data_IF_577116481511
#
_entry.id   IF_577116481511
#
_cell.length_a   1.000
_cell.length_b   1.000
_cell.length_c   1.000
_cell.angle_alpha   90.00
_cell.angle_beta   90.00
_cell.angle_gamma   90.00
#
_symmetry.space_group_name_H-M   'P 1'
#
loop_
_entity.id
_entity.type
_entity.pdbx_description
1 polymer ?
#
# COMPACT_ATOMS: atom_id res chain seq x y z
N UNK A 1 -22.51 -4.14 -25.33
CA UNK A 1 -22.20 -4.56 -24.04
C UNK A 1 -21.14 -4.28 -23.21
N UNK A 2 -20.22 -3.17 -23.64
CA UNK A 2 -18.75 -2.91 -23.05
C UNK A 2 -18.86 -2.06 -21.84
N UNK A 3 -20.05 -1.33 -21.67
CA UNK A 3 -20.13 -0.68 -20.13
C UNK A 3 -20.56 -1.19 -18.38
N UNK A 4 -20.46 -2.89 -18.93
CA UNK A 4 -20.84 -3.46 -17.63
C UNK A 4 -19.60 -4.23 -17.15
N UNK A 5 -18.66 -4.60 -17.89
CA UNK A 5 -17.20 -5.16 -17.58
C UNK A 5 -16.08 -3.51 -17.21
N UNK A 6 -16.56 -2.32 -17.75
CA UNK A 6 -15.72 -1.46 -17.12
C UNK A 6 -16.06 -0.64 -15.77
N UNK A 7 -17.15 -0.95 -15.16
CA UNK A 7 -17.80 -0.58 -14.11
C UNK A 7 -17.44 -1.80 -12.82
N UNK A 8 -17.31 -2.85 -13.43
CA UNK A 8 -16.92 -3.88 -12.57
C UNK A 8 -15.22 -3.74 -11.76
N UNK A 9 -14.51 -3.86 -13.45
CA UNK A 9 -13.09 -3.20 -12.99
C UNK A 9 -12.75 -1.87 -11.91
N UNK A 10 -13.14 -1.74 -11.83
CA UNK A 10 -13.52 0.51 -11.21
C UNK A 10 -14.00 0.17 -9.88
N UNK A 11 -14.72 -1.09 -9.47
CA UNK A 11 -15.04 -1.46 -8.37
C UNK A 11 -13.86 -2.62 -7.49
N UNK A 12 -13.56 -2.83 -8.23
CA UNK A 12 -12.48 -4.07 -7.84
C UNK A 12 -11.29 -3.57 -7.16
N UNK A 13 -10.47 -2.32 -7.74
CA UNK A 13 -9.65 -1.58 -7.04
C UNK A 13 -9.97 -0.96 -6.00
N UNK A 14 -11.22 -0.14 -6.10
CA UNK A 14 -11.88 0.57 -5.05
C UNK A 14 -12.00 -0.90 -3.69
N UNK A 15 -12.16 -1.71 -3.70
CA UNK A 15 -12.52 -2.77 -2.96
C UNK A 15 -10.91 -3.39 -1.85
N UNK A 16 -10.33 -2.54 -2.01
CA UNK A 16 -8.61 -2.95 -1.29
C UNK A 16 -8.95 -2.24 -0.44
N UNK A 17 -9.86 -2.41 0.84
CA UNK A 17 -9.34 -3.03 2.07
C UNK A 17 -8.77 -4.45 2.28
N UNK A 18 -7.64 -4.65 2.96
CA UNK A 18 -7.27 -5.28 3.20
C UNK A 18 -8.18 -6.58 4.19
N UNK A 19 -7.90 -8.25 3.56
CA UNK A 19 -8.47 -9.38 4.10
C UNK A 19 -8.28 -9.34 5.05
N UNK A 20 -6.81 -9.05 5.77
CA UNK A 20 -6.54 -9.45 7.44
C UNK A 20 -7.07 -8.69 8.15
N UNK A 21 -8.65 -8.65 8.62
CA UNK A 21 -8.93 -8.65 9.85
C UNK A 21 -8.00 -9.20 11.49
N UNK A 22 -8.16 -8.88 11.67
CA UNK A 22 -7.80 -9.22 13.09
C UNK A 22 -8.13 -10.83 14.10
N UNK A 23 -6.91 -11.42 13.26
CA UNK A 23 -7.02 -13.35 13.74
C UNK A 23 -5.48 -13.61 13.51
N UNK A 24 -5.22 -13.47 14.68
CA UNK A 24 -4.03 -14.54 15.40
C UNK A 24 -4.17 -14.37 16.96
N UNK A 25 -4.94 -14.39 17.86
CA UNK A 25 -4.84 -14.13 19.06
C UNK A 25 -3.70 -15.36 19.54
N UNK A 26 -2.55 -14.69 20.04
CA UNK A 26 -1.43 -15.08 20.92
C UNK A 26 -2.02 -16.20 22.13
N UNK A 27 -2.58 -17.48 21.90
CA UNK A 27 -2.84 -18.02 23.70
C UNK A 27 -1.63 -17.74 24.45
N UNK A 28 -1.47 -16.70 25.24
CA UNK A 28 -1.15 -17.06 26.66
C UNK A 28 -1.30 -17.99 27.70
N UNK A 29 -1.08 -19.26 27.45
CA UNK A 29 -1.09 -20.15 28.64
C UNK A 29 -1.63 -19.58 30.07
N UNK A 30 -2.44 -20.12 30.61
CA UNK A 30 -2.77 -19.86 32.47
C UNK A 30 -1.40 -19.97 33.38
N UNK A 31 -1.52 -18.84 34.31
CA UNK A 31 -0.46 -18.76 35.22
C UNK A 31 -1.27 -17.79 36.39
N UNK A 32 -1.84 -18.36 36.92
CA UNK A 32 -2.32 -18.04 38.44
C UNK A 32 -1.40 -17.16 39.16
N UNK A 33 -1.50 -15.79 39.63
CA UNK A 33 -1.28 -15.66 41.39
C UNK A 33 -1.55 -14.17 41.41
N UNK A 34 -2.47 -13.61 42.24
CA UNK A 34 -2.88 -12.51 42.37
C UNK A 34 -2.29 -11.96 44.03
N UNK A 35 -1.73 -11.11 44.20
CA UNK A 35 -2.14 -10.69 45.58
C UNK A 35 -2.83 -9.62 46.06
N UNK A 36 -3.47 -9.45 46.40
CA UNK A 36 -3.67 -8.70 47.88
C UNK A 36 -3.97 -6.93 47.95
N UNK A 37 -5.06 -6.43 47.48
CA UNK A 37 -5.11 -5.35 48.07
C UNK A 37 -4.69 -4.93 49.38
N UNK A 38 -4.26 -3.59 49.63
CA UNK A 38 -3.87 -2.58 51.19
C UNK A 38 -2.93 -1.42 50.88
N UNK A 39 -3.78 -0.79 50.73
CA UNK A 39 -2.82 0.79 51.43
C UNK A 39 -3.99 2.25 50.57
N UNK A 40 -4.59 2.61 51.90
CA UNK A 40 -5.42 3.79 52.12
C UNK A 40 -4.54 4.83 51.39
N UNK A 41 -4.52 5.81 50.49
CA UNK A 41 -4.38 6.72 50.15
C UNK A 41 -5.53 7.60 49.39
N UNK A 42 -5.47 8.82 50.51
CA UNK A 42 -6.64 10.02 50.31
C UNK A 42 -5.21 11.33 49.47
N UNK A 43 -5.90 11.46 48.19
CA UNK A 43 -5.80 12.76 47.30
C UNK A 43 -6.82 13.39 46.77
N UNK A 44 -7.41 14.73 47.74
CA UNK A 44 -7.88 15.10 46.96
C UNK A 44 -7.64 15.60 45.30
N UNK A 45 -8.15 15.42 44.68
CA UNK A 45 -8.12 15.83 43.38
C UNK A 45 -9.84 16.39 43.07
N UNK A 46 -9.22 18.20 43.47
CA UNK A 46 -10.09 18.99 42.52
C UNK A 46 -10.22 18.75 41.34
N UNK A 47 -11.34 17.86 40.83
CA UNK A 47 -11.87 18.14 39.72
C UNK A 47 -12.25 19.57 38.79
N UNK A 48 -11.32 20.23 37.87
CA UNK A 48 -12.27 20.58 37.27
C UNK A 48 -12.74 20.11 36.43
N UNK A 49 -13.81 20.74 35.72
CA UNK A 49 -15.20 19.77 34.78
C UNK A 49 -14.33 19.45 33.33
N UNK A 50 -14.50 18.13 33.24
CA UNK A 50 -14.26 17.23 32.13
C UNK A 50 -14.82 17.07 30.84
N UNK A 51 -15.65 18.59 30.36
CA UNK A 51 -16.69 18.80 29.78
C UNK A 51 -16.10 18.99 28.09
N UNK A 52 -15.37 18.92 27.67
CA UNK A 52 -14.52 19.45 26.79
C UNK A 52 -13.63 18.58 25.72
N UNK A 53 -13.35 17.18 26.42
CA UNK A 53 -12.34 16.39 25.94
C UNK A 53 -13.17 15.06 24.87
N UNK A 54 -14.74 15.20 25.10
CA UNK A 54 -15.42 13.97 24.29
C UNK A 54 -15.45 14.34 22.76
N UNK A 55 -15.76 16.38 22.73
CA UNK A 55 -16.12 17.01 21.56
C UNK A 55 -14.71 16.93 20.42
N UNK A 56 -13.23 16.90 20.90
CA UNK A 56 -12.45 17.24 20.17
C UNK A 56 -12.39 15.73 19.41
N UNK A 57 -12.00 14.57 20.51
CA UNK A 57 -11.84 13.63 19.96
C UNK A 57 -13.37 12.46 19.04
N UNK A 58 -14.53 13.01 19.17
CA UNK A 58 -15.24 12.91 17.76
C UNK A 58 -14.78 13.32 16.83
N UNK A 59 -14.74 14.89 16.59
CA UNK A 59 -14.37 16.03 15.48
C UNK A 59 -13.34 15.12 14.69
N UNK A 60 -12.20 14.69 15.35
CA UNK A 60 -11.07 14.40 14.75
C UNK A 60 -11.10 13.15 14.52
N UNK A 61 -12.13 11.55 14.81
CA UNK A 61 -12.50 11.12 14.37
C UNK A 61 -13.65 10.96 12.65
N UNK A 62 -14.47 11.75 13.15
CA UNK A 62 -15.43 12.17 11.58
C UNK A 62 -14.25 13.06 10.63
N UNK A 63 -13.32 13.94 11.14
CA UNK A 63 -12.23 14.57 10.33
C UNK A 63 -11.40 13.56 8.84
N UNK A 64 -11.11 12.35 9.83
CA UNK A 64 -10.04 11.17 9.57
C UNK A 64 -11.19 10.24 8.30
N UNK A 65 -12.75 9.93 8.78
CA UNK A 65 -13.50 9.15 8.07
C UNK A 65 -13.62 9.89 6.93
N UNK A 66 -13.60 11.20 6.81
CA UNK A 66 -14.00 12.32 5.79
C UNK A 66 -12.74 12.58 5.01
N UNK A 67 -11.89 12.55 5.38
CA UNK A 67 -10.44 12.78 4.55
C UNK A 67 -10.47 11.43 3.99
N UNK A 68 -10.65 10.00 4.44
CA UNK A 68 -10.32 8.80 4.33
C UNK A 68 -11.33 8.93 2.62
N UNK A 69 -12.43 9.07 3.12
CA UNK A 69 -13.37 9.73 2.01
C UNK A 69 -12.91 9.95 0.68
N UNK A 70 -12.72 11.24 0.59
CA UNK A 70 -12.02 11.97 -0.25
C UNK A 70 -11.06 11.56 -1.31
N UNK A 71 -10.26 10.68 -0.30
CA UNK A 71 -8.83 9.86 -0.60
C UNK A 71 -9.38 8.85 -1.31
N UNK A 72 -10.37 7.96 -0.97
CA UNK A 72 -10.49 7.25 -2.06
C UNK A 72 -11.45 7.45 -3.18
N UNK A 73 -12.32 8.38 -3.16
CA UNK A 73 -12.94 9.01 -4.49
C UNK A 73 -11.72 9.68 -5.49
N UNK A 74 -10.65 10.32 -4.75
CA UNK A 74 -10.23 10.82 -5.88
C UNK A 74 -8.79 9.55 -6.54
N UNK A 75 -8.71 8.82 -5.60
CA UNK A 75 -7.69 7.72 -6.12
C UNK A 75 -8.72 6.64 -6.89
N UNK A 76 -9.85 6.17 -7.13
CA UNK A 76 -10.96 5.94 -8.07
C UNK A 76 -11.30 6.46 -9.02
N UNK A 77 -11.48 7.81 -8.83
CA UNK A 77 -11.24 8.45 -10.48
C UNK A 77 -10.31 8.71 -10.97
N UNK A 78 -8.95 8.76 -10.33
CA UNK A 78 -7.35 8.30 -10.94
C UNK A 78 -7.26 7.15 -11.87
N UNK A 79 -7.82 6.17 -11.22
CA UNK A 79 -7.94 4.66 -11.68
C UNK A 79 -8.52 4.66 -12.97
N UNK A 80 -10.17 4.92 -12.50
CA UNK A 80 -10.63 4.83 -13.89
C UNK A 80 -10.24 5.87 -15.18
N UNK A 81 -9.46 6.78 -15.31
CA UNK A 81 -9.01 7.86 -15.90
C UNK A 81 -7.31 7.26 -16.63
N UNK A 82 -6.63 6.47 -15.60
CA UNK A 82 -5.70 5.54 -15.76
C UNK A 82 -5.84 4.93 -16.64
N UNK A 83 -6.75 3.80 -16.71
CA UNK A 83 -7.30 3.15 -17.74
C UNK A 83 -8.01 2.88 -18.81
N UNK A 84 -8.04 4.43 -18.81
CA UNK A 84 -9.44 4.72 -20.12
C UNK A 84 -8.16 5.72 -21.13
N UNK A 85 -7.54 6.59 -20.54
CA UNK A 85 -6.91 7.67 -21.41
C UNK A 85 -5.44 7.19 -21.44
N UNK A 86 -4.77 6.31 -20.45
CA UNK A 86 -3.30 6.16 -20.02
C UNK A 86 -2.62 7.30 -19.22
N UNK A 87 -1.61 6.76 -18.23
CA UNK A 87 -0.92 8.24 -17.53
C UNK A 87 -0.38 9.40 -17.93
N UNK A 88 0.31 9.67 -19.25
CA UNK A 88 0.49 10.64 -19.33
C UNK A 88 -0.70 11.87 -19.79
N UNK A 89 -2.17 11.16 -20.11
CA UNK A 89 -3.10 12.12 -20.23
C UNK A 89 -3.85 12.32 -19.54
N UNK A 90 -3.82 11.84 -18.24
CA UNK A 90 -4.52 12.04 -17.04
C UNK A 90 -4.13 13.81 -16.57
N UNK A 91 -5.10 14.53 -16.39
CA UNK A 91 -5.11 15.73 -15.64
C UNK A 91 -5.87 15.71 -14.10
N UNK A 92 -4.72 16.42 -13.44
CA UNK A 92 -5.50 16.44 -11.81
C UNK A 92 -6.77 17.48 -11.91
N UNK A 93 -7.01 18.09 -12.56
CA UNK A 93 -8.33 18.71 -12.93
C UNK A 93 -9.67 17.62 -13.55
N UNK A 94 -9.04 16.92 -14.51
CA UNK A 94 -9.90 15.72 -15.10
C UNK A 94 -10.73 14.95 -13.55
N UNK A 95 -9.41 14.45 -12.97
CA UNK A 95 -10.10 14.04 -11.39
C UNK A 95 -10.39 14.26 -10.12
N UNK A 96 -10.43 15.63 -10.35
CA UNK A 96 -11.14 16.65 -9.38
C UNK A 96 -12.53 16.37 -9.80
N UNK A 97 -12.91 16.70 -11.44
CA UNK A 97 -13.58 16.90 -11.74
C UNK A 97 -14.32 15.58 -11.55
N UNK A 98 -14.18 14.54 -11.95
CA UNK A 98 -14.32 13.22 -12.20
C UNK A 98 -14.35 12.65 -10.45
N UNK A 99 -14.17 12.93 -9.46
CA UNK A 99 -13.95 12.95 -8.00
C UNK A 99 -15.22 13.02 -7.81
N UNK A 100 -15.54 14.53 -8.03
CA UNK A 100 -16.90 15.58 -7.74
C UNK A 100 -16.14 16.58 -6.49
N UNK A 101 -15.06 16.66 -6.72
CA UNK A 101 -14.04 17.66 -5.70
C UNK A 101 -13.72 18.83 -6.24
N UNK A 102 -13.63 19.69 -5.02
CA UNK A 102 -12.80 21.47 -5.43
C UNK A 102 -11.14 20.92 -5.45
N UNK A 103 -10.93 22.03 -7.08
CA UNK A 103 -9.05 21.41 -6.90
C UNK A 103 -8.24 21.79 -5.44
N UNK A 104 -8.67 22.76 -5.01
CA UNK A 104 -8.01 22.94 -3.71
C UNK A 104 -7.93 21.82 -2.51
N UNK A 105 -9.00 21.28 -2.52
CA UNK A 105 -9.27 19.84 -2.06
C UNK A 105 -8.49 18.97 -2.19
N UNK A 106 -8.58 18.51 -3.45
CA UNK A 106 -7.64 17.29 -4.43
C UNK A 106 -6.29 17.94 -3.80
N UNK A 107 -5.69 18.76 -4.15
CA UNK A 107 -4.16 19.14 -4.26
C UNK A 107 -3.70 19.51 -3.15
N UNK A 108 -4.57 19.40 -1.43
CA UNK A 108 -4.48 19.57 -0.17
C UNK A 108 -4.29 17.78 0.06
N UNK A 109 -4.80 16.82 -0.64
CA UNK A 109 -4.39 15.32 -0.67
C UNK A 109 -3.22 14.93 -1.37
N UNK A 110 -2.64 15.44 -2.61
CA UNK A 110 -2.66 15.32 -3.40
C UNK A 110 -1.63 16.34 -4.21
N UNK A 111 -0.70 16.42 -4.11
CA UNK A 111 0.59 17.69 -4.77
C UNK A 111 0.48 17.21 -6.41
N UNK A 112 0.65 15.93 -6.81
CA UNK A 112 1.16 15.76 -7.67
C UNK A 112 0.23 14.22 -8.69
N UNK A 113 0.33 14.04 -9.58
CA UNK A 113 -0.49 12.85 -10.46
C UNK A 113 0.90 11.63 -10.19
N UNK A 114 1.74 11.94 -9.97
CA UNK A 114 2.30 10.88 -8.79
C UNK A 114 2.25 10.67 -7.65
N UNK A 115 1.79 11.52 -6.60
CA UNK A 115 0.94 11.27 -5.41
C UNK A 115 -0.36 10.05 -5.49
N UNK A 116 -1.13 10.30 -6.44
CA UNK A 116 -2.35 9.59 -7.17
C UNK A 116 -2.03 8.40 -7.33
N UNK A 117 -0.60 7.95 -8.35
CA UNK A 117 -0.47 6.77 -8.52
C UNK A 117 0.46 6.01 -7.34
N UNK A 118 1.08 6.66 -6.76
CA UNK A 118 1.39 5.91 -5.70
C UNK A 118 0.40 6.05 -4.55
N UNK A 119 -0.65 6.12 -4.51
CA UNK A 119 -1.64 5.94 -3.47
C UNK A 119 -2.38 5.06 -4.37
N UNK A 120 -2.53 4.87 -5.62
CA UNK A 120 -3.54 3.94 -5.96
C UNK A 120 -2.53 2.45 -6.21
N UNK A 121 -1.61 2.53 -5.88
CA UNK A 121 -0.42 1.42 -6.02
C UNK A 121 0.09 0.98 -4.49
N UNK A 122 -0.68 1.44 -3.64
CA UNK A 122 -0.37 1.56 -2.13
C UNK A 122 0.38 0.02 -1.86
N UNK A 123 -1.17 -0.74 -1.79
CA UNK A 123 -0.74 -2.08 -1.29
C UNK A 123 -0.18 -2.82 -2.18
N UNK A 124 -0.16 -2.79 -3.28
CA UNK A 124 1.02 -3.64 -4.05
C UNK A 124 2.16 -3.64 -3.94
N UNK A 125 2.38 -2.15 -3.53
CA UNK A 125 4.03 -1.92 -3.50
C UNK A 125 4.27 -1.98 -1.85
N UNK A 126 3.53 -1.93 -0.42
CA UNK A 126 3.91 -2.47 0.60
C UNK A 126 4.35 -3.51 0.73
N UNK A 127 3.43 -4.45 -0.31
CA UNK A 127 3.34 -6.18 0.13
C UNK A 127 5.23 -6.21 -0.65
N UNK A 128 5.16 -5.83 -1.98
CA UNK A 128 6.77 -5.88 -2.38
C UNK A 128 7.54 -5.28 -1.93
N UNK A 129 7.48 -4.29 -1.12
CA UNK A 129 8.58 -3.59 0.04
C UNK A 129 9.02 -4.22 1.22
N UNK A 130 7.99 -5.01 1.46
CA UNK A 130 7.76 -5.37 2.68
C UNK A 130 9.30 -6.38 2.78
N UNK A 131 9.61 -6.59 4.63
CA UNK A 131 11.32 -6.92 4.75
C UNK A 131 11.55 -7.41 6.22
N UNK A 132 11.19 -8.64 6.40
CA UNK A 132 10.94 -9.49 5.65
C UNK A 132 9.59 -9.35 5.04
N UNK A 133 9.42 -10.30 3.88
CA UNK A 133 7.90 -10.33 2.94
C UNK A 133 7.10 -11.32 3.77
N UNK A 134 5.88 -10.98 3.65
CA UNK A 134 5.14 -12.16 4.21
C UNK A 134 3.98 -13.11 3.09
N UNK A 135 4.75 -14.37 3.28
CA UNK A 135 4.06 -14.99 1.57
C UNK A 135 2.80 -15.46 1.82
N UNK A 136 1.88 -14.77 2.57
CA UNK A 136 0.71 -15.04 2.82
C UNK A 136 0.27 -13.87 1.91
N UNK A 137 0.73 -12.42 2.02
CA UNK A 137 0.37 -11.62 1.42
C UNK A 137 0.54 -11.46 -0.22
N UNK A 138 2.07 -12.08 0.00
CA UNK A 138 2.53 -12.13 -1.56
C UNK A 138 1.87 -13.08 -2.49
N UNK A 139 1.05 -14.04 -1.92
CA UNK A 139 0.32 -14.91 -2.82
C UNK A 139 -1.13 -14.23 -3.12
N UNK A 140 -1.63 -13.14 -1.96
CA UNK A 140 -3.02 -12.69 -2.23
C UNK A 140 -2.37 -11.56 -2.93
N UNK A 141 -1.75 -10.52 -3.39
CA UNK A 141 -1.13 -9.90 -4.46
C UNK A 141 -0.62 -10.92 -6.12
N UNK A 142 -0.36 -12.26 -5.89
CA UNK A 142 -0.11 -13.08 -7.05
C UNK A 142 -1.50 -13.03 -8.01
N UNK A 143 -2.54 -13.76 -6.64
CA UNK A 143 -3.89 -14.41 -6.81
C UNK A 143 -4.60 -12.70 -7.39
N UNK A 144 -4.28 -11.65 -6.62
CA UNK A 144 -5.18 -10.67 -7.41
C UNK A 144 -4.64 -9.78 -8.49
N UNK A 145 -3.14 -10.23 -8.99
CA UNK A 145 -2.57 -9.89 -10.56
C UNK A 145 -3.42 -10.78 -11.11
N UNK A 146 -3.58 -12.15 -10.76
CA UNK A 146 -4.54 -13.19 -11.45
C UNK A 146 -6.04 -12.94 -12.35
N UNK A 147 -6.46 -12.32 -11.36
CA UNK A 147 -7.60 -12.03 -11.95
C UNK A 147 -8.04 -10.84 -12.71
N UNK A 148 -6.98 -9.75 -11.93
CA UNK A 148 -6.80 -8.73 -12.74
C UNK A 148 -6.21 -8.61 -14.14
N UNK A 149 -5.72 -9.43 -14.71
CA UNK A 149 -4.08 -9.45 -15.33
C UNK A 149 -4.61 -8.44 -16.64
N UNK A 150 -5.45 -8.35 -16.93
CA UNK A 150 -6.02 -7.38 -18.41
C UNK A 150 -5.29 -6.12 -17.84
N UNK A 151 -6.00 -5.38 -16.52
CA UNK A 151 -6.04 -4.36 -16.39
C UNK A 151 -4.28 -3.72 -15.59
N UNK A 152 -3.71 -4.93 -14.72
CA UNK A 152 -2.28 -5.35 -14.10
C UNK A 152 -1.53 -4.87 -15.35
N UNK A 153 -1.43 -5.88 -16.82
CA UNK A 153 -0.72 -5.46 -18.14
C UNK A 153 -0.33 -4.09 -18.55
N UNK A 154 -1.31 -3.02 -18.28
CA UNK A 154 -1.51 -1.86 -18.74
C UNK A 154 -0.16 -0.94 -17.60
N UNK A 155 -0.30 -1.24 -16.64
CA UNK A 155 0.54 -1.02 -15.35
C UNK A 155 1.77 -0.94 -15.75
N UNK A 156 2.30 -2.52 -16.62
CA UNK A 156 3.66 -2.97 -16.29
C UNK A 156 3.87 -3.09 -18.12
N UNK A 157 3.74 -2.02 -18.68
CA UNK A 157 3.77 -1.70 -19.86
C UNK A 157 4.89 -0.21 -19.63
N UNK A 158 5.84 -0.09 -20.62
CA UNK A 158 6.32 1.49 -20.82
C UNK A 158 5.82 2.49 -21.14
N UNK A 159 6.01 3.69 -20.47
CA UNK A 159 6.77 4.13 -19.75
C UNK A 159 6.11 4.22 -18.06
N UNK A 160 5.00 3.58 -17.98
CA UNK A 160 4.14 3.32 -16.92
C UNK A 160 5.30 2.46 -15.47
N UNK A 161 5.69 1.42 -16.25
CA UNK A 161 6.31 0.58 -15.11
C UNK A 161 7.32 1.42 -14.38
N UNK A 162 8.43 1.70 -15.48
CA UNK A 162 9.25 2.76 -14.99
C UNK A 162 9.04 3.96 -13.63
N UNK A 163 8.20 4.16 -13.85
CA UNK A 163 7.34 5.12 -12.65
C UNK A 163 7.30 4.22 -11.79
N UNK A 164 6.88 3.27 -11.32
CA UNK A 164 5.68 2.52 -10.59
C UNK A 164 7.11 1.99 -9.94
N UNK A 165 8.21 1.34 -10.79
CA UNK A 165 9.45 1.11 -10.00
C UNK A 165 10.02 1.77 -9.27
N UNK A 166 10.12 3.19 -9.89
CA UNK A 166 11.06 4.09 -8.89
C UNK A 166 9.76 4.51 -7.73
N UNK A 167 8.69 4.20 -7.64
CA UNK A 167 7.72 4.31 -6.27
C UNK A 167 8.10 3.18 -5.54
N UNK A 168 8.12 1.80 -5.75
CA UNK A 168 8.61 0.54 -5.17
C UNK A 168 10.01 1.04 -4.70
N UNK A 169 11.07 1.61 -5.55
CA UNK A 169 12.44 1.69 -5.06
C UNK A 169 12.60 2.53 -3.70
N UNK A 170 12.19 3.79 -4.16
CA UNK A 170 11.64 4.56 -2.82
C UNK A 170 11.58 4.07 -1.55
N UNK A 171 10.40 2.78 -1.64
CA UNK A 171 9.86 2.02 -0.15
C UNK A 171 10.85 1.02 0.44
N UNK A 172 11.27 0.48 -0.59
CA UNK A 172 12.35 -0.45 0.01
C UNK A 172 13.84 0.41 0.04
N UNK A 173 14.38 1.00 0.38
CA UNK A 173 15.05 2.18 0.29
C UNK A 173 15.38 2.36 2.10
N UNK A 174 14.65 2.62 2.22
CA UNK A 174 14.53 2.64 4.60
C UNK A 174 15.02 1.47 5.00
N UNK A 175 14.59 0.25 4.14
CA UNK A 175 15.01 -1.17 4.65
C UNK A 175 16.41 -1.51 4.59
N UNK A 176 16.74 -1.31 3.13
CA UNK A 176 17.96 -1.25 2.81
C UNK A 176 19.08 -0.58 4.14
N UNK A 177 18.83 1.14 3.82
CA UNK A 177 19.65 1.55 5.14
C UNK A 177 19.59 1.16 6.34
N UNK A 178 18.27 0.99 6.92
CA UNK A 178 18.59 0.39 8.38
C UNK A 178 19.49 -0.99 8.11
N UNK A 179 19.44 -1.52 7.23
CA UNK A 179 20.53 -2.87 7.35
C UNK A 179 21.97 -2.33 6.99
N UNK A 180 22.40 -1.11 6.62
CA UNK A 180 23.64 -0.86 6.78
C UNK A 180 23.88 -0.54 5.32
N UNK A 181 23.18 -0.84 4.62
CA UNK A 181 23.22 -0.52 2.82
C UNK A 181 23.08 1.23 2.64
N UNK A 182 24.48 1.78 2.44
CA UNK A 182 24.58 3.05 2.77
C UNK A 182 24.77 3.70 1.13
N UNK A 183 24.38 4.81 1.25
CA UNK A 183 25.07 5.69 -0.24
C UNK A 183 24.08 5.12 -1.46
N UNK A 184 24.91 5.75 -2.68
CA UNK A 184 24.73 5.37 -4.34
C UNK A 184 24.44 3.86 -3.69
N UNK A 185 25.22 2.91 -3.60
CA UNK A 185 24.38 1.36 -3.98
C UNK A 185 23.21 1.09 -3.02
N UNK A 186 22.69 1.99 -2.21
CA UNK A 186 20.91 1.36 -1.77
C UNK A 186 20.61 1.61 -2.68
N UNK A 187 20.32 3.21 -3.68
CA UNK A 187 19.77 3.52 -4.50
C UNK A 187 19.54 2.37 -5.80
N UNK A 188 20.83 2.12 -5.77
CA UNK A 188 21.00 1.22 -7.42
C UNK A 188 20.56 0.06 -6.49
N UNK A 189 20.68 -0.80 -5.44
CA UNK A 189 19.84 -1.64 -4.83
C UNK A 189 18.43 -1.78 -5.15
N UNK A 190 17.88 -1.11 -4.79
CA UNK A 190 16.72 -0.45 -4.68
C UNK A 190 15.75 -0.60 -5.60
N UNK A 191 16.00 0.26 -6.40
CA UNK A 191 15.95 -0.03 -8.07
C UNK A 191 16.06 -1.29 -8.50
N UNK A 192 17.20 -2.00 -8.91
CA UNK A 192 17.61 -3.03 -9.22
C UNK A 192 16.59 -4.82 -8.91
N UNK A 193 16.31 -4.12 -7.10
CA UNK A 193 15.09 -5.34 -6.38
C UNK A 193 13.61 -4.86 -6.84
N UNK A 194 13.06 -3.63 -7.21
CA UNK A 194 11.83 -3.27 -7.74
C UNK A 194 11.97 -3.76 -9.21
N UNK A 195 13.10 -3.38 -10.36
CA UNK A 195 12.79 -3.88 -11.64
C UNK A 195 12.71 -5.60 -11.92
N UNK A 196 13.76 -5.99 -10.56
CA UNK A 196 13.61 -7.51 -10.81
C UNK A 196 12.39 -8.21 -9.90
N UNK A 197 11.52 -7.80 -8.98
CA UNK A 197 10.53 -8.03 -8.83
C UNK A 197 8.93 -7.75 -9.77
N UNK A 198 9.21 -6.52 -10.51
CA UNK A 198 8.31 -6.34 -11.45
C UNK A 198 8.96 -7.61 -12.84
N UNK A 199 9.44 -7.58 -13.20
CA UNK A 199 10.39 -8.69 -14.15
C UNK A 199 9.42 -9.73 -13.85
N UNK A 200 9.78 -11.07 -12.83
CA UNK A 200 9.08 -11.92 -12.42
C UNK A 200 7.36 -11.88 -12.29
N UNK A 201 7.04 -10.92 -12.08
CA UNK A 201 5.15 -10.77 -12.28
C UNK A 201 5.30 -10.50 -13.43
N UNK A 202 5.75 -9.76 -14.43
CA UNK A 202 5.79 -9.79 -15.81
C UNK A 202 5.59 -10.80 -16.61
N UNK A 203 6.68 -12.08 -16.60
CA UNK A 203 7.17 -12.77 -16.68
C UNK A 203 6.08 -14.12 -16.64
N UNK A 204 5.45 -13.80 -15.35
CA UNK A 204 4.57 -15.07 -14.49
C UNK A 204 3.09 -15.02 -15.35
N UNK A 205 2.53 -13.19 -15.62
CA UNK A 205 1.41 -12.90 -16.66
C UNK A 205 1.51 -13.30 -18.12
N UNK A 206 2.61 -13.31 -18.35
CA UNK A 206 2.83 -13.77 -19.82
C UNK A 206 2.24 -15.89 -20.40
N UNK A 207 2.58 -16.23 -18.77
CA UNK A 207 1.57 -17.48 -19.08
C UNK A 207 2.93 -18.79 -18.78
N UNK A 208 3.81 -18.10 -18.32
CA UNK A 208 4.78 -19.32 -18.23
C UNK A 208 4.83 -20.57 -17.15
N UNK A 209 3.02 -21.00 -17.05
CA UNK A 209 3.08 -22.09 -16.21
C UNK A 209 3.63 -22.01 -14.70
N UNK A 210 4.10 -21.03 -14.11
CA UNK A 210 5.11 -20.89 -12.50
C UNK A 210 3.68 -21.01 -11.71
N UNK A 211 3.58 -21.90 -10.95
CA UNK A 211 3.07 -21.63 -9.52
C UNK A 211 3.22 -20.43 -8.74
N UNK A 212 2.16 -20.23 -8.36
CA UNK A 212 1.94 -18.71 -7.61
C UNK A 212 3.39 -18.62 -6.41
N UNK A 213 2.85 -20.33 -5.43
CA UNK A 213 4.33 -20.15 -4.83
C UNK A 213 5.32 -20.03 -4.83
N UNK A 214 5.52 -20.68 -6.16
CA UNK A 214 7.24 -20.61 -6.20
C UNK A 214 7.72 -18.92 -7.02
N UNK A 215 6.70 -17.83 -7.09
CA UNK A 215 6.73 -17.26 -7.55
C UNK A 215 6.54 -16.26 -6.43
N UNK A 216 5.91 -16.26 -5.56
CA UNK A 216 5.64 -15.85 -4.12
C UNK A 216 7.74 -16.05 -3.40
N UNK A 217 7.82 -17.03 -3.94
CA UNK A 217 9.29 -17.31 -3.33
C UNK A 217 10.43 -16.89 -3.67
N UNK A 218 10.94 -16.50 -5.53
CA UNK A 218 11.08 -15.37 -5.98
C UNK A 218 11.24 -14.31 -5.40
N UNK A 219 10.06 -13.93 -5.23
CA UNK A 219 9.81 -12.46 -4.75
C UNK A 219 10.44 -12.12 -3.69
N UNK A 220 10.33 -13.62 -2.36
CA UNK A 220 10.90 -12.65 -1.28
C UNK A 220 12.39 -13.41 -1.29
N UNK A 221 12.76 -13.86 -2.23
CA UNK A 221 14.48 -14.09 -2.46
C UNK A 221 15.09 -12.89 -2.96
N UNK A 222 14.25 -11.95 -4.04
CA UNK A 222 14.98 -10.87 -4.67
C UNK A 222 15.00 -9.74 -3.52
N UNK A 223 13.43 -9.40 -2.61
CA UNK A 223 13.59 -9.00 -1.38
C UNK A 223 15.34 -8.90 -0.96
N UNK A 224 15.32 -10.28 -0.29
CA UNK A 224 16.40 -10.73 0.72
C UNK A 224 18.10 -10.60 -0.10
N UNK A 225 17.92 -10.79 -1.07
CA UNK A 225 19.13 -10.17 -1.63
C UNK A 225 19.65 -8.77 -2.15
N UNK A 226 18.95 -8.50 -2.11
CA UNK A 226 19.02 -6.82 -2.28
C UNK A 226 19.82 -6.19 -1.00
N UNK A 227 19.17 -6.52 0.11
CA UNK A 227 19.55 -6.74 1.83
C UNK A 227 20.67 -7.09 1.79
N UNK A 228 21.45 -8.11 1.16
CA UNK A 228 22.25 -8.87 1.74
C UNK A 228 23.87 -7.53 1.72
N UNK A 229 24.27 -7.62 2.49
CA UNK A 229 25.50 -6.55 2.96
C UNK A 229 26.78 -7.71 1.71
N UNK A 230 27.49 -7.32 0.58
CA UNK A 230 28.78 -7.97 -0.16
C UNK A 230 28.48 -9.02 -0.64
N UNK A 231 27.87 -9.44 -1.49
CA UNK A 231 27.95 -10.05 -2.90
C UNK A 231 27.99 -9.18 -3.83
N UNK A 232 28.79 -8.54 -4.32
CA UNK A 232 28.99 -7.89 -5.65
C UNK A 232 29.86 -9.24 -5.97
N UNK A 233 29.67 -10.01 -7.37
CA UNK A 233 30.45 -11.09 -7.89
C UNK A 233 31.62 -9.98 -8.50
#
# INVERSE_FOLDING_TARGET
MERGVRSAAIMAVLSVENPIGPAAGVALADGVAAPSVSGQNRLDVRLRPLMSAHGDAMEEVVQDRRRQRTRKAAVGAFIELLMAEGYDAVAMTAVAERADLGRSTLYEHFRTKDDLLAASMDWPLRVLAADPPDPAALLALIEHVRERSGAVRVLLEQPLRSRIARLLAARILPGLRARGVVGPRADVRALACAEGQFAALALWMQGGGVPAPVLAEELARLSAAAATPGQCP
#
